data_IF_609928383783
#
_entry.id   IF_609928383783
#
_cell.length_a   1.000
_cell.length_b   1.000
_cell.length_c   1.000
_cell.angle_alpha   90.00
_cell.angle_beta   90.00
_cell.angle_gamma   90.00
#
_symmetry.space_group_name_H-M   'P 1'
#
loop_
_entity.id
_entity.type
_entity.pdbx_description
1 polymer ?
#
# COMPACT_ATOMS: atom_id res chain seq x y z
N UNK A 1 -8.28 3.18 -23.11
CA UNK A 1 -8.64 2.67 -21.74
C UNK A 1 -7.33 1.34 -21.35
N UNK A 2 -6.40 1.58 -20.84
CA UNK A 2 -5.22 0.72 -20.30
C UNK A 2 -5.97 -0.29 -19.48
N UNK A 3 -5.71 -2.04 -20.27
CA UNK A 3 -6.59 -2.55 -19.36
C UNK A 3 -5.92 -2.81 -18.03
N UNK A 4 -7.04 -2.89 -16.96
CA UNK A 4 -6.21 -3.88 -15.33
C UNK A 4 -5.21 -4.54 -15.70
N UNK A 5 -4.42 -4.57 -15.15
CA UNK A 5 -3.19 -5.36 -15.40
C UNK A 5 -2.38 -5.69 -13.72
N UNK A 6 -2.09 -6.75 -13.44
CA UNK A 6 -1.56 -7.02 -12.05
C UNK A 6 -0.13 -6.09 -11.63
N UNK A 7 -0.31 -5.55 -11.13
CA UNK A 7 1.01 -4.94 -10.24
C UNK A 7 1.78 -6.14 -9.45
N UNK A 8 0.73 -6.65 -8.52
CA UNK A 8 1.41 -7.10 -7.50
C UNK A 8 0.97 -8.54 -7.75
N UNK A 9 2.03 -9.67 -7.39
CA UNK A 9 1.28 -11.29 -7.31
C UNK A 9 1.78 -11.89 -6.14
N UNK A 10 0.69 -12.06 -5.07
CA UNK A 10 1.28 -13.19 -4.26
C UNK A 10 1.04 -14.84 -4.36
N UNK A 11 1.78 -15.63 -4.32
CA UNK A 11 1.54 -17.41 -5.02
C UNK A 11 2.09 -18.04 -3.53
N UNK A 12 0.94 -18.72 -3.03
CA UNK A 12 1.79 -19.47 -2.01
C UNK A 12 2.26 -19.19 -0.96
N UNK A 13 1.59 -17.92 -0.49
CA UNK A 13 2.56 -17.47 0.57
C UNK A 13 2.35 -17.93 1.74
N UNK A 14 3.20 -18.59 2.46
CA UNK A 14 3.06 -19.12 3.77
C UNK A 14 4.19 -18.54 4.63
N UNK A 15 3.67 -17.91 6.19
CA UNK A 15 4.57 -17.77 7.22
C UNK A 15 4.50 -18.23 8.25
N UNK A 16 5.48 -18.71 9.05
CA UNK A 16 5.59 -19.32 10.33
C UNK A 16 6.45 -18.66 11.27
N UNK A 17 5.98 -18.57 12.61
CA UNK A 17 6.67 -17.82 13.99
C UNK A 17 6.97 -19.33 14.08
N UNK A 18 7.98 -20.49 14.28
CA UNK A 18 8.24 -21.47 15.48
C UNK A 18 7.24 -22.60 14.74
N UNK A 19 6.56 -22.53 15.31
CA UNK A 19 5.28 -23.24 15.77
C UNK A 19 4.20 -22.93 14.97
N UNK A 20 3.91 -21.35 14.84
CA UNK A 20 2.56 -20.86 14.89
C UNK A 20 2.96 -20.58 13.08
N UNK A 21 1.46 -20.87 12.56
CA UNK A 21 1.20 -20.21 11.06
C UNK A 21 0.40 -19.11 11.06
N UNK A 22 1.35 -18.32 10.74
CA UNK A 22 0.49 -17.01 11.08
C UNK A 22 0.02 -16.48 9.67
N UNK A 23 0.66 -17.31 8.19
CA UNK A 23 -0.23 -17.18 7.14
C UNK A 23 0.24 -18.49 6.31
N UNK A 24 -0.90 -19.51 5.56
CA UNK A 24 -1.02 -20.27 5.18
C UNK A 24 -1.84 -20.61 3.49
N UNK A 25 -0.50 -20.59 2.50
CA UNK A 25 -0.99 -21.22 1.31
C UNK A 25 -1.70 -19.48 0.48
N UNK A 26 -1.58 -18.78 1.17
CA UNK A 26 -2.21 -17.40 0.54
C UNK A 26 -1.78 -16.98 -1.18
N UNK A 27 -2.89 -17.01 -1.82
CA UNK A 27 -2.58 -16.69 -3.28
C UNK A 27 -3.47 -15.58 -3.59
N UNK A 28 -3.05 -14.22 -4.26
CA UNK A 28 -3.90 -13.34 -4.47
C UNK A 28 -3.25 -12.29 -5.78
N UNK A 29 -3.73 -10.84 -5.93
CA UNK A 29 -3.30 -9.84 -7.23
C UNK A 29 -3.61 -8.89 -6.46
N UNK A 30 -3.17 -8.01 -6.63
CA UNK A 30 -2.77 -6.47 -6.81
C UNK A 30 -3.00 -5.83 -8.03
N UNK A 31 -4.14 -4.98 -8.65
CA UNK A 31 -4.17 -4.21 -9.76
C UNK A 31 -3.77 -2.97 -10.43
N UNK A 32 -3.05 -2.10 -10.69
CA UNK A 32 -3.02 -1.38 -11.50
C UNK A 32 -4.42 -0.54 -11.76
N UNK A 33 -4.09 0.43 -10.91
CA UNK A 33 -5.28 1.92 -10.58
C UNK A 33 -6.37 0.85 -9.83
N UNK A 34 -6.09 0.09 -9.57
CA UNK A 34 -7.37 -0.56 -8.55
C UNK A 34 -6.94 -0.22 -6.56
N UNK A 35 -8.10 -0.39 -5.99
CA UNK A 35 -7.56 -0.26 -4.54
C UNK A 35 -8.02 -1.92 -4.14
N UNK A 36 -7.17 -2.75 -3.51
CA UNK A 36 -7.15 -4.20 -3.02
C UNK A 36 -7.18 -4.10 -1.64
N UNK A 37 -8.90 -4.27 -0.71
CA UNK A 37 -8.77 -4.53 0.87
C UNK A 37 -8.27 -6.11 1.33
N UNK A 38 -7.71 -5.68 1.78
CA UNK A 38 -7.20 -7.10 3.04
C UNK A 38 -7.54 -6.90 4.52
N UNK A 39 -9.30 -7.32 4.92
CA UNK A 39 -10.23 -7.71 5.80
C UNK A 39 -9.79 -9.05 6.71
N UNK A 40 -10.48 -8.87 7.78
CA UNK A 40 -10.70 -10.20 8.64
C UNK A 40 -10.86 -9.97 10.10
N UNK A 41 -11.08 -10.35 10.68
CA UNK A 41 -10.75 -10.45 12.35
C UNK A 41 -9.38 -10.02 12.48
N UNK A 42 -9.25 -9.72 14.27
CA UNK A 42 -8.00 -9.47 14.58
C UNK A 42 -7.33 -10.45 14.52
N UNK A 43 -5.67 -10.78 14.30
CA UNK A 43 -5.09 -11.94 14.71
C UNK A 43 -4.98 -13.16 13.04
N UNK A 44 -6.02 -12.24 12.27
CA UNK A 44 -6.02 -13.18 10.87
C UNK A 44 -4.99 -13.13 9.94
N UNK A 45 -3.91 -12.55 10.49
CA UNK A 45 -2.84 -12.57 9.28
C UNK A 45 -2.57 -11.36 8.82
N UNK A 46 -3.51 -10.14 8.59
CA UNK A 46 -3.00 -9.14 7.75
C UNK A 46 -1.70 -8.60 7.67
N UNK A 47 -1.15 -8.23 8.90
CA UNK A 47 -0.14 -7.05 8.70
C UNK A 47 1.09 -8.35 9.00
N UNK A 48 0.62 -9.41 9.20
CA UNK A 48 2.08 -10.42 8.77
C UNK A 48 2.26 -10.44 7.21
N UNK A 49 0.84 -10.64 6.37
CA UNK A 49 0.99 -10.57 4.80
C UNK A 49 1.82 -8.95 4.19
N UNK A 50 1.62 -7.73 4.52
CA UNK A 50 1.93 -7.02 4.69
C UNK A 50 3.48 -6.80 5.22
N UNK A 51 3.86 -7.01 6.03
CA UNK A 51 5.46 -7.56 6.35
C UNK A 51 5.85 -8.12 5.33
N UNK A 52 5.55 -9.16 4.95
CA UNK A 52 5.97 -9.84 3.78
C UNK A 52 6.22 -9.18 2.67
N UNK A 53 5.43 -8.71 2.30
CA UNK A 53 5.06 -7.27 0.65
C UNK A 53 6.49 -6.67 1.26
N UNK A 54 6.23 -5.77 2.04
CA UNK A 54 7.04 -4.99 2.08
C UNK A 54 8.77 -4.80 2.90
N UNK A 55 9.22 -6.27 2.49
CA UNK A 55 10.07 -6.54 2.98
C UNK A 55 10.72 -7.31 4.67
N UNK A 56 9.50 -6.63 5.31
CA UNK A 56 10.48 -6.81 6.43
C UNK A 56 10.49 -7.94 7.14
N UNK A 57 9.53 -8.88 6.63
CA UNK A 57 9.46 -10.47 6.89
C UNK A 57 9.95 -11.48 5.71
N UNK A 58 10.77 -12.41 5.99
CA UNK A 58 11.21 -13.35 4.91
C UNK A 58 10.09 -13.95 4.63
N UNK A 59 8.83 -14.92 3.97
CA UNK A 59 8.11 -15.39 4.11
C UNK A 59 9.15 -16.98 4.00
N UNK A 60 8.30 -17.89 4.77
CA UNK A 60 9.08 -19.39 4.76
C UNK A 60 8.81 -19.89 3.52
N UNK A 61 7.39 -19.98 2.48
CA UNK A 61 7.39 -20.90 1.62
C UNK A 61 6.90 -19.73 0.81
N UNK A 62 6.60 -19.70 -0.62
CA UNK A 62 5.89 -18.72 -2.08
C UNK A 62 6.57 -17.91 -2.54
N UNK A 63 6.00 -17.13 -3.04
CA UNK A 63 6.64 -16.42 -4.01
C UNK A 63 5.78 -14.63 -4.22
N UNK A 64 6.21 -13.26 -3.67
CA UNK A 64 5.74 -12.30 -4.11
C UNK A 64 6.52 -11.56 -5.02
N UNK A 65 5.77 -11.41 -6.17
CA UNK A 65 6.27 -10.89 -7.54
C UNK A 65 5.35 -9.34 -7.99
N UNK A 66 6.59 -8.50 -7.98
CA UNK A 66 5.83 -7.36 -8.33
C UNK A 66 6.25 -6.56 -9.56
N UNK A 67 5.50 -5.76 -10.24
CA UNK A 67 6.25 -4.97 -11.74
C UNK A 67 5.51 -3.62 -11.73
N UNK A 68 6.50 -2.95 -12.54
CA UNK A 68 5.93 -1.99 -13.02
C UNK A 68 6.30 -1.65 -14.68
N UNK A 69 5.78 -0.57 -15.29
CA UNK A 69 5.66 -0.65 -16.77
C UNK A 69 4.89 -1.59 -18.01
N UNK A 70 5.51 -2.04 -18.56
CA UNK A 70 4.71 -2.66 -19.52
C UNK A 70 4.88 -4.21 -18.79
N UNK A 71 3.27 -4.68 -19.03
CA UNK A 71 2.79 -5.85 -18.72
C UNK A 71 3.60 -6.84 -18.86
N UNK A 72 3.78 -7.21 -20.43
CA UNK A 72 5.05 -7.88 -21.18
C UNK A 72 6.31 -8.26 -20.12
N UNK A 73 6.28 -7.22 -19.45
CA UNK A 73 7.56 -7.95 -18.36
C UNK A 73 7.48 -9.23 -17.53
N UNK A 74 5.83 -9.41 -17.38
CA UNK A 74 5.49 -10.93 -16.81
C UNK A 74 5.98 -12.18 -17.29
N UNK A 75 6.10 -11.95 -18.55
CA UNK A 75 6.57 -13.15 -19.45
C UNK A 75 8.33 -13.67 -19.04
N UNK A 76 8.87 -12.67 -18.19
CA UNK A 76 9.65 -13.25 -18.05
C UNK A 76 10.21 -13.32 -16.13
N UNK A 77 9.10 -13.66 -15.30
CA UNK A 77 8.60 -14.39 -14.29
C UNK A 77 9.24 -15.86 -14.22
N UNK A 78 9.39 -16.76 -14.67
CA UNK A 78 9.67 -18.10 -14.80
C UNK A 78 10.79 -17.97 -14.17
N UNK A 79 12.13 -17.63 -15.58
CA UNK A 79 13.21 -17.04 -15.88
C UNK A 79 13.83 -16.43 -14.37
N UNK A 80 13.02 -15.54 -13.63
CA UNK A 80 13.33 -14.79 -13.06
C UNK A 80 13.70 -15.73 -11.46
N UNK A 81 12.36 -16.60 -11.82
CA UNK A 81 12.60 -17.27 -10.62
C UNK A 81 13.47 -18.37 -10.60
N UNK A 82 13.86 -18.73 -11.42
CA UNK A 82 14.74 -19.87 -11.60
C UNK A 82 16.10 -19.44 -11.55
N UNK A 83 16.76 -18.00 -11.45
CA UNK A 83 17.99 -17.57 -10.98
C UNK A 83 17.65 -17.30 -9.52
N UNK A 84 19.17 -16.69 -8.86
CA UNK A 84 19.26 -16.16 -7.72
C UNK A 84 19.60 -14.75 -7.63
N UNK A 85 18.94 -14.36 -8.96
CA UNK A 85 18.93 -12.65 -8.77
C UNK A 85 17.33 -12.56 -8.41
N UNK A 86 17.23 -11.34 -7.12
CA UNK A 86 16.07 -10.76 -7.02
C UNK A 86 15.09 -9.84 -7.93
N UNK A 87 15.45 -9.72 -9.01
CA UNK A 87 14.97 -8.20 -9.90
C UNK A 87 15.98 -8.36 -11.32
N UNK A 88 14.74 -7.91 -12.30
CA UNK A 88 15.11 -7.57 -13.40
C UNK A 88 14.77 -6.02 -14.06
N UNK A 89 15.38 -5.40 -14.66
CA UNK A 89 14.96 -3.85 -15.11
C UNK A 89 15.43 -3.94 -16.21
N UNK A 90 14.90 -3.42 -17.01
CA UNK A 90 14.77 -3.21 -18.68
C UNK A 90 14.39 -1.56 -19.01
N UNK A 91 13.88 -1.05 -20.54
CA UNK A 91 13.76 -0.30 -21.41
C UNK A 91 12.05 -0.17 -20.89
N UNK A 92 11.52 -1.57 -20.66
CA UNK A 92 10.16 -1.57 -20.42
C UNK A 92 9.94 -1.80 -18.92
N UNK A 93 10.42 -1.71 -17.88
CA UNK A 93 9.97 -1.90 -16.74
C UNK A 93 10.66 -2.63 -15.63
N UNK A 94 10.68 -2.88 -14.83
CA UNK A 94 11.21 -3.77 -13.49
C UNK A 94 10.31 -4.77 -13.17
N UNK A 95 10.75 -5.95 -12.66
CA UNK A 95 10.20 -7.27 -12.18
C UNK A 95 11.21 -7.73 -10.87
N UNK A 96 10.28 -7.69 -9.97
CA UNK A 96 11.25 -7.78 -8.71
C UNK A 96 10.19 -9.33 -7.59
N UNK A 97 10.84 -10.05 -7.04
CA UNK A 97 11.12 -10.75 -6.40
C UNK A 97 11.17 -10.33 -4.78
N UNK A 98 10.00 -9.83 -4.13
CA UNK A 98 10.34 -9.19 -2.82
C UNK A 98 10.67 -9.88 -1.86
N UNK A 99 10.18 -11.05 -1.89
CA UNK A 99 10.64 -12.27 -1.22
C UNK A 99 12.29 -12.34 -0.80
N UNK A 100 12.88 -11.96 -1.44
CA UNK A 100 14.48 -11.60 -1.83
C UNK A 100 14.79 -10.76 -1.60
N UNK A 101 14.23 -9.67 -1.54
CA UNK A 101 14.85 -8.06 -1.00
C UNK A 101 14.87 -7.93 0.08
N UNK A 102 16.37 -6.77 0.53
CA UNK A 102 15.71 -6.23 1.72
C UNK A 102 14.96 -5.04 1.84
N UNK A 103 13.79 -4.82 2.89
CA UNK A 103 13.20 -3.93 2.97
C UNK A 103 13.44 -2.84 2.17
N UNK A 104 14.27 -1.91 2.54
CA UNK A 104 15.18 -0.66 1.83
C UNK A 104 15.05 -1.09 0.61
N UNK A 105 15.40 -1.81 -0.10
CA UNK A 105 15.44 -2.15 -1.77
C UNK A 105 14.06 -2.64 -2.29
N UNK A 106 13.18 -3.21 -1.61
CA UNK A 106 11.62 -3.08 -1.93
C UNK A 106 11.06 -1.59 -2.13
N UNK A 107 11.35 -1.02 -1.25
CA UNK A 107 10.83 0.89 -1.02
C UNK A 107 11.85 1.45 -2.50
N UNK A 108 12.82 1.38 -2.33
CA UNK A 108 13.72 1.96 -3.76
C UNK A 108 13.62 1.74 -4.63
N UNK A 109 13.24 0.33 -5.26
CA UNK A 109 14.04 -0.48 -6.16
C UNK A 109 12.53 -1.27 -6.66
N UNK A 110 11.39 -1.70 -6.42
CA UNK A 110 10.53 -2.23 -6.40
C UNK A 110 9.46 -1.02 -6.32
N UNK A 111 9.63 0.42 -5.83
CA UNK A 111 8.88 1.40 -5.47
C UNK A 111 7.27 1.38 -5.13
N UNK A 112 7.53 0.17 -3.75
CA UNK A 112 6.61 -0.21 -2.94
C UNK A 112 6.52 1.26 -1.76
N UNK A 113 5.49 1.84 -1.39
CA UNK A 113 5.56 3.23 -0.32
C UNK A 113 4.43 1.90 0.74
N UNK A 114 5.01 2.19 2.11
CA UNK A 114 4.34 1.93 3.27
C UNK A 114 3.24 3.26 4.54
N UNK A 115 2.52 3.45 4.65
CA UNK A 115 2.03 3.84 5.96
C UNK A 115 2.05 2.76 7.27
N UNK A 116 2.01 3.23 7.94
CA UNK A 116 1.79 2.49 9.14
C UNK A 116 0.73 2.76 9.91
N UNK A 117 0.16 2.17 10.91
CA UNK A 117 -0.70 2.03 11.92
C UNK A 117 -0.66 3.22 12.94
N UNK A 118 0.13 3.56 13.55
CA UNK A 118 0.95 5.23 14.01
C UNK A 118 1.51 6.15 13.14
N UNK A 119 1.04 7.07 13.31
CA UNK A 119 1.37 8.14 12.07
C UNK A 119 2.67 8.20 11.75
N UNK A 120 3.86 8.27 11.48
CA UNK A 120 5.20 8.58 11.62
C UNK A 120 5.79 9.64 10.85
N UNK A 121 5.36 10.76 11.20
CA UNK A 121 6.13 12.17 10.69
C UNK A 121 7.27 12.61 11.14
N UNK A 122 7.72 13.57 10.67
CA UNK A 122 9.35 13.93 11.24
C UNK A 122 8.17 15.65 12.04
N UNK A 123 7.75 15.68 13.23
CA UNK A 123 6.94 16.80 14.08
C UNK A 123 7.39 17.88 14.00
N UNK A 124 8.85 17.86 14.39
CA UNK A 124 9.97 19.12 14.50
C UNK A 124 10.00 19.63 12.95
N UNK A 125 10.07 19.20 11.47
CA UNK A 125 9.79 19.85 10.62
C UNK A 125 8.05 19.98 10.19
N UNK A 126 8.54 20.88 9.10
CA UNK A 126 7.10 21.43 8.54
C UNK A 126 6.54 20.84 7.67
N UNK A 127 5.04 21.00 7.58
CA UNK A 127 4.10 19.99 6.55
C UNK A 127 4.83 19.71 4.85
N UNK A 128 5.65 20.95 4.62
CA UNK A 128 6.07 21.24 3.49
C UNK A 128 7.61 20.30 3.73
N UNK A 129 8.94 20.59 4.36
CA UNK A 129 10.19 19.75 4.78
C UNK A 129 9.55 18.15 5.08
N UNK A 130 8.55 17.55 5.71
CA UNK A 130 8.18 15.86 5.61
C UNK A 130 7.66 15.83 3.94
N UNK A 131 7.03 16.68 3.37
CA UNK A 131 7.14 15.86 1.63
C UNK A 131 8.53 15.68 1.25
N UNK A 132 9.53 16.69 0.98
CA UNK A 132 10.67 17.54 0.50
C UNK A 132 11.59 15.93 0.70
N UNK A 133 11.57 15.68 2.18
CA UNK A 133 12.55 14.60 2.68
C UNK A 133 11.99 13.19 2.04
N UNK A 134 10.76 13.02 1.28
CA UNK A 134 11.03 11.84 0.77
C UNK A 134 11.56 11.85 -0.52
N UNK A 135 11.91 13.16 -0.88
CA UNK A 135 12.38 12.94 -2.30
C UNK A 135 13.49 13.29 -2.29
N UNK A 136 14.46 12.98 -0.77
CA UNK A 136 16.03 13.16 -0.97
C UNK A 136 16.78 12.14 -1.71
N UNK A 137 16.21 10.99 -1.86
CA UNK A 137 17.34 10.04 -3.07
C UNK A 137 17.51 10.91 -4.18
N UNK A 138 16.38 11.03 -4.74
CA UNK A 138 16.78 11.98 -6.10
C UNK A 138 17.28 13.27 -6.19
N UNK A 139 17.18 13.89 -4.98
CA UNK A 139 17.68 15.37 -4.43
C UNK A 139 19.55 15.08 -4.22
N UNK A 140 19.70 14.09 -3.55
CA UNK A 140 21.21 13.06 -2.62
C UNK A 140 22.14 13.41 -4.65
N UNK A 141 21.55 12.42 -5.49
CA UNK A 141 21.79 12.20 -6.37
C UNK A 141 22.07 13.53 -7.73
N UNK A 142 20.77 14.17 -7.37
CA UNK A 142 21.44 15.20 -8.23
C UNK A 142 22.48 16.27 -7.53
N UNK A 143 22.47 16.45 -6.46
CA UNK A 143 23.39 16.93 -5.76
C UNK A 143 25.17 16.28 -5.82
N UNK A 144 25.16 15.11 -6.37
CA UNK A 144 26.56 14.27 -6.58
C UNK A 144 27.09 14.26 -5.32
N UNK A 145 26.09 13.84 -4.81
CA UNK A 145 26.51 13.84 -3.11
C UNK A 145 27.36 15.33 -2.23
N UNK A 146 25.97 16.39 -2.37
CA UNK A 146 26.66 17.77 -2.13
C UNK A 146 27.62 18.21 -2.74
N UNK A 147 28.49 17.90 -3.77
CA UNK A 147 29.56 18.45 -4.36
C UNK A 147 29.07 19.62 -5.32
N UNK A 148 28.00 19.01 -5.81
CA UNK A 148 27.52 20.14 -6.61
C UNK A 148 26.09 20.84 -6.73
N UNK A 149 25.59 20.51 -5.30
CA UNK A 149 24.49 21.40 -4.49
C UNK A 149 25.05 22.15 -3.96
N UNK A 150 26.49 22.26 -3.50
CA UNK A 150 27.45 23.73 -2.89
C UNK A 150 27.62 24.40 -4.14
N UNK A 151 27.71 23.64 -5.62
CA UNK A 151 27.96 25.09 -6.53
C UNK A 151 26.97 26.08 -7.14
N UNK A 152 25.32 25.29 -6.91
CA UNK A 152 24.05 25.34 -7.05
C UNK A 152 23.96 25.44 -8.44
N UNK A 153 24.52 24.25 -9.30
CA UNK A 153 24.65 23.86 -10.26
C UNK A 153 23.49 23.60 -11.15
N UNK A 154 22.64 23.84 -12.33
CA UNK A 154 22.02 23.92 -13.27
C UNK A 154 21.01 22.45 -12.75
N UNK A 155 21.61 21.42 -12.86
CA UNK A 155 21.05 20.09 -12.71
C UNK A 155 20.22 19.70 -11.16
N UNK A 156 21.01 20.50 -10.16
CA UNK A 156 20.70 20.80 -8.51
C UNK A 156 19.06 21.23 -8.91
N UNK A 157 19.28 22.45 -9.54
CA UNK A 157 18.59 23.59 -9.53
C UNK A 157 16.95 23.36 -9.91
N UNK A 158 17.10 22.38 -11.26
CA UNK A 158 16.15 21.83 -11.75
C UNK A 158 15.50 20.89 -10.68
N UNK A 159 16.25 19.81 -10.14
CA UNK A 159 15.76 18.66 -9.16
C UNK A 159 14.62 19.20 -8.12
N UNK A 160 15.90 20.26 -7.36
CA UNK A 160 14.94 20.87 -6.56
C UNK A 160 13.59 21.93 -7.07
N UNK A 161 13.49 22.37 -7.84
CA UNK A 161 12.11 23.05 -8.24
C UNK A 161 11.52 21.91 -8.81
N UNK A 162 11.93 20.69 -8.94
CA UNK A 162 10.67 19.61 -9.69
C UNK A 162 10.17 18.83 -8.16
N UNK A 163 11.09 18.86 -7.37
CA UNK A 163 10.85 18.44 -5.99
C UNK A 163 9.76 19.12 -5.02
N UNK A 164 10.21 20.48 -5.20
CA UNK A 164 9.25 21.85 -4.66
C UNK A 164 7.57 21.75 -5.40
N UNK A 165 7.74 21.33 -6.81
CA UNK A 165 6.33 21.40 -7.44
C UNK A 165 5.45 20.48 -6.80
N UNK A 166 6.37 18.61 -7.31
CA UNK A 166 6.06 17.90 -6.40
C UNK A 166 5.09 18.35 -5.34
N UNK A 167 5.69 18.53 -4.45
CA UNK A 167 5.48 18.61 -3.31
C UNK A 167 4.16 19.53 -2.87
N UNK A 168 4.08 20.83 -3.51
CA UNK A 168 2.98 21.96 -3.44
C UNK A 168 2.32 20.83 -4.24
N UNK A 169 1.80 20.50 -5.28
CA UNK A 169 0.81 19.64 -5.74
C UNK A 169 0.45 18.92 -4.84
N UNK A 170 1.36 17.83 -3.90
CA UNK A 170 0.37 17.56 -2.85
C UNK A 170 -0.30 18.23 -1.94
N UNK A 171 0.45 19.01 -1.47
CA UNK A 171 -0.39 19.82 -0.67
C UNK A 171 -1.56 20.91 -0.76
N UNK A 172 -1.65 21.10 -2.15
CA UNK A 172 -2.84 21.10 -3.14
C UNK A 172 -3.94 20.00 -2.89
N UNK A 173 -3.56 18.62 -3.25
CA UNK A 173 -4.28 17.86 -3.15
C UNK A 173 -5.10 17.07 -1.48
N UNK A 174 -4.62 17.68 -0.83
CA UNK A 174 -4.16 17.30 0.45
C UNK A 174 -5.07 18.46 1.27
N UNK A 175 -5.38 19.87 0.40
CA UNK A 175 -5.83 20.95 1.28
C UNK A 175 -4.92 21.76 2.18
N UNK A 176 -3.39 21.82 2.34
CA UNK A 176 -2.81 22.07 3.25
C UNK A 176 -1.97 22.93 2.82
N UNK A 177 -1.95 23.86 2.18
CA UNK A 177 -0.99 24.44 0.86
C UNK A 177 -1.06 25.81 2.38
N UNK A 178 -1.82 26.04 3.14
CA UNK A 178 -1.97 27.45 3.59
C UNK A 178 -0.86 27.18 5.24
N UNK A 179 -0.67 25.68 5.25
CA UNK A 179 -0.18 25.13 6.13
C UNK A 179 1.17 24.31 6.39
N UNK A 180 1.88 25.32 5.08
CA UNK A 180 3.30 24.49 4.44
C UNK A 180 4.17 24.81 5.30
N UNK A 181 4.07 25.72 6.08
CA UNK A 181 5.24 26.07 6.67
C UNK A 181 4.89 25.87 8.25
N UNK A 182 3.25 25.24 8.69
CA UNK A 182 2.99 25.41 10.14
C UNK A 182 4.38 23.79 10.54
N UNK A 183 4.44 23.63 12.09
CA UNK A 183 4.92 22.05 12.15
C UNK A 183 3.86 20.98 11.80
N UNK A 184 4.64 20.12 11.28
CA UNK A 184 3.15 18.71 10.95
C UNK A 184 3.02 17.95 12.49
N UNK A 185 4.21 17.93 13.31
CA UNK A 185 3.45 18.14 14.87
C UNK A 185 1.81 18.53 15.59
N UNK A 186 1.82 19.80 14.96
CA UNK A 186 0.55 20.65 15.43
C UNK A 186 -0.43 20.51 14.60
N UNK A 187 -0.61 19.84 13.29
CA UNK A 187 -1.56 19.20 12.50
C UNK A 187 -2.65 18.75 13.34
N UNK A 188 -4.32 18.81 13.16
CA UNK A 188 -5.01 17.96 13.85
C UNK A 188 -4.71 15.98 13.27
N UNK A 189 -5.35 15.16 13.79
CA UNK A 189 -4.75 13.89 13.75
C UNK A 189 -5.17 13.56 12.04
N UNK A 190 -6.32 13.83 11.50
CA UNK A 190 -7.02 13.37 10.49
C UNK A 190 -5.56 14.14 9.39
N UNK A 191 -5.49 15.76 9.11
CA UNK A 191 -4.43 15.95 8.68
C UNK A 191 -2.96 15.82 8.61
N UNK A 192 -2.47 15.05 9.81
CA UNK A 192 -1.14 14.41 9.79
C UNK A 192 -1.26 13.16 9.32
N UNK A 193 -2.91 12.07 8.86
CA UNK A 193 -2.74 11.15 8.54
C UNK A 193 -2.39 11.64 6.70
N UNK A 194 -3.37 12.50 6.29
CA UNK A 194 -3.05 12.77 4.72
C UNK A 194 -1.75 13.80 4.60
N UNK A 195 -1.49 14.09 5.29
CA UNK A 195 0.12 14.05 4.69
C UNK A 195 1.22 13.25 4.73
N UNK A 196 0.73 11.96 5.73
CA UNK A 196 1.56 11.23 5.76
C UNK A 196 1.42 10.16 4.35
N UNK A 197 0.13 10.12 3.63
CA UNK A 197 -0.13 9.50 2.32
C UNK A 197 0.60 10.29 1.47
N UNK A 198 0.61 11.65 1.16
CA UNK A 198 1.00 12.80 0.70
C UNK A 198 2.82 12.77 0.74
N UNK A 199 2.98 12.33 1.34
CA UNK A 199 4.63 11.91 1.47
C UNK A 199 5.02 10.47 1.33
N UNK A 200 4.17 9.27 1.30
CA UNK A 200 4.21 8.21 0.46
C UNK A 200 4.29 8.35 -0.91
N UNK A 201 3.35 9.10 -1.41
CA UNK A 201 3.09 9.42 -2.86
C UNK A 201 4.00 10.40 -3.47
N UNK A 202 4.86 11.40 -2.81
CA UNK A 202 6.30 12.00 -2.98
C UNK A 202 7.05 10.86 -3.98
N UNK A 203 7.51 9.73 -3.43
CA UNK A 203 8.36 8.57 -3.86
C UNK A 203 7.65 7.81 -5.24
N UNK A 204 6.64 8.34 -5.63
CA UNK A 204 6.00 8.06 -7.17
C UNK A 204 5.86 6.37 -6.73
N UNK A 205 5.19 5.64 -5.81
CA UNK A 205 5.21 4.78 -6.04
C UNK A 205 4.34 3.59 -6.64
N UNK A 206 4.45 2.69 -6.53
CA UNK A 206 3.80 1.80 -8.46
C UNK A 206 2.58 0.86 -7.22
N UNK A 207 3.13 0.82 -5.70
CA UNK A 207 2.05 -0.10 -4.72
C UNK A 207 2.59 0.64 -3.57
N UNK A 208 1.17 1.32 -3.60
CA UNK A 208 0.62 2.04 -2.16
C UNK A 208 0.40 0.75 -0.92
N UNK A 209 1.55 0.90 0.39
CA UNK A 209 0.42 -0.11 1.55
C UNK A 209 -0.18 0.42 2.71
N UNK A 210 -1.35 0.43 2.85
CA UNK A 210 -1.95 1.24 4.02
C UNK A 210 -2.66 0.27 5.07
N UNK A 211 -1.97 0.30 6.14
CA UNK A 211 -2.20 -0.32 7.15
C UNK A 211 -3.06 0.62 8.24
N UNK A 212 -4.58 0.39 8.55
CA UNK A 212 -5.77 1.06 9.15
C UNK A 212 -5.90 2.14 8.89
N UNK A 213 -5.75 3.04 7.79
CA UNK A 213 -5.58 4.21 7.37
C UNK A 213 -6.93 5.57 8.43
N UNK A 214 -7.78 4.48 8.36
CA UNK A 214 -8.78 5.44 9.22
C UNK A 214 -8.95 5.59 10.39
N UNK A 215 -8.85 4.60 11.05
CA UNK A 215 -8.24 4.54 12.16
C UNK A 215 -8.03 5.58 13.43
N UNK A 216 -8.92 5.93 14.37
CA UNK A 216 -8.98 7.16 15.19
C UNK A 216 -10.00 7.89 14.16
N UNK A 217 -9.79 8.23 12.90
CA UNK A 217 -10.67 9.29 12.34
C UNK A 217 -12.12 9.66 12.72
N UNK A 218 -12.74 10.65 12.69
CA UNK A 218 -14.14 10.82 12.83
C UNK A 218 -14.83 10.57 10.88
N UNK A 219 -15.91 10.38 11.06
CA UNK A 219 -16.81 10.25 10.04
C UNK A 219 -16.03 11.15 8.73
N UNK A 220 -16.10 12.47 9.00
CA UNK A 220 -15.99 13.65 8.17
C UNK A 220 -14.11 13.71 7.44
N UNK A 221 -13.46 12.88 8.16
CA UNK A 221 -11.98 12.80 7.80
C UNK A 221 -11.98 11.91 7.42
N UNK A 222 -12.77 10.44 7.91
CA UNK A 222 -12.83 9.06 7.22
C UNK A 222 -13.19 9.50 5.62
N UNK A 223 -14.48 10.07 5.26
CA UNK A 223 -14.99 10.60 4.20
C UNK A 223 -13.64 11.38 3.36
N UNK A 224 -12.94 12.33 3.51
CA UNK A 224 -12.10 13.38 3.09
C UNK A 224 -11.15 12.04 2.64
N UNK A 225 -10.60 11.30 3.74
CA UNK A 225 -9.45 9.80 3.13
C UNK A 225 -9.76 9.06 2.01
N UNK A 226 -10.91 8.80 1.99
CA UNK A 226 -11.68 8.21 1.40
C UNK A 226 -11.72 8.48 -0.12
N UNK A 227 -11.61 9.83 -0.16
CA UNK A 227 -11.61 10.76 -1.36
C UNK A 227 -10.48 10.83 -2.12
N UNK A 228 -8.98 10.85 -1.09
CA UNK A 228 -7.95 10.99 -1.53
C UNK A 228 -7.43 10.10 -2.02
N UNK A 229 -7.59 8.60 -1.59
CA UNK A 229 -7.60 7.45 -1.97
C UNK A 229 -8.08 6.70 -3.08
N UNK A 230 -9.41 7.22 -3.86
CA UNK A 230 -9.91 7.45 -4.76
C UNK A 230 -9.25 8.12 -5.77
N UNK A 231 -8.83 9.30 -5.38
CA UNK A 231 -8.38 10.43 -6.03
C UNK A 231 -6.55 9.50 -6.87
N UNK A 232 -5.95 8.68 -5.74
CA UNK A 232 -4.77 8.30 -5.79
C UNK A 232 -5.03 7.21 -7.14
N UNK A 233 -6.03 6.44 -7.18
CA UNK A 233 -6.05 5.32 -7.69
C UNK A 233 -6.34 5.95 -8.99
N UNK A 234 -7.45 6.83 -9.10
CA UNK A 234 -8.22 7.09 -10.66
C UNK A 234 -7.17 8.25 -10.91
N UNK A 235 -6.13 9.13 -10.81
CA UNK A 235 -5.30 10.30 -11.03
C UNK A 235 -4.07 9.74 -11.10
N UNK A 236 -3.46 9.35 -10.28
CA UNK A 236 -2.39 8.68 -10.00
C UNK A 236 -1.86 7.17 -10.61
N UNK A 237 -3.21 6.12 -10.82
CA UNK A 237 -2.72 5.05 -11.30
C UNK A 237 -2.33 3.97 -10.56
N UNK A 238 -1.99 4.55 -9.48
CA UNK A 238 -1.37 3.43 -8.10
C UNK A 238 -1.93 2.74 -7.63
N UNK A 239 -1.48 1.27 -7.80
CA UNK A 239 -2.20 0.58 -6.81
C UNK A 239 -2.12 0.14 -4.94
N UNK A 240 -3.37 0.45 -4.41
CA UNK A 240 -3.38 0.29 -3.28
C UNK A 240 -3.85 -0.95 -2.47
N UNK A 241 -3.19 -0.94 -1.65
CA UNK A 241 -3.52 -2.26 -1.00
C UNK A 241 -3.62 -1.75 0.57
N UNK A 242 -5.02 -2.41 1.08
CA UNK A 242 -5.50 -1.36 2.37
C UNK A 242 -5.76 -2.69 3.27
N UNK A 243 -5.07 -2.39 4.54
CA UNK A 243 -5.50 -3.19 5.80
C UNK A 243 -6.60 -1.90 5.97
N UNK A 244 -8.03 -2.74 6.21
CA UNK A 244 -9.28 -2.01 6.98
C UNK A 244 -9.86 -2.86 7.65
N UNK A 245 -10.73 -2.85 9.19
CA UNK A 245 -11.75 -3.10 9.51
C UNK A 245 -12.68 -2.28 9.57
N UNK A 246 -12.82 -1.32 9.42
CA UNK A 246 -14.15 -0.34 9.15
C UNK A 246 -14.83 -1.02 7.47
N UNK A 247 -15.70 -1.67 7.87
CA UNK A 247 -16.44 -2.00 6.66
C UNK A 247 -16.96 -1.13 5.64
N UNK A 248 -17.44 -0.36 6.39
CA UNK A 248 -18.15 1.07 5.74
C UNK A 248 -17.30 1.80 4.57
N UNK A 249 -16.04 2.00 4.94
CA UNK A 249 -14.76 2.58 4.28
C UNK A 249 -14.54 1.52 2.99
N UNK A 250 -14.18 0.57 3.35
CA UNK A 250 -13.90 -0.85 2.70
C UNK A 250 -14.88 -0.88 1.41
N UNK A 251 -16.50 -0.83 1.55
CA UNK A 251 -17.10 -1.26 0.49
C UNK A 251 -17.25 0.10 -0.07
N UNK A 252 -16.98 1.02 0.26
CA UNK A 252 -17.46 2.57 -0.26
C UNK A 252 -15.78 2.54 -1.30
N UNK A 253 -14.89 2.65 -1.23
CA UNK A 253 -13.35 2.60 -1.72
C UNK A 253 -12.36 1.72 -2.72
N UNK A 254 -13.28 0.24 -2.15
CA UNK A 254 -12.40 -1.34 -2.92
C UNK A 254 -13.02 -1.66 -4.00
N UNK A 255 -12.22 -1.87 -4.69
CA UNK A 255 -12.37 -2.70 -5.90
C UNK A 255 -12.23 -3.90 -6.13
N UNK A 256 -11.83 -4.75 -5.38
CA UNK A 256 -11.20 -5.96 -4.61
C UNK A 256 -11.29 -6.26 -3.29
N UNK A 257 -11.84 -7.26 -2.70
CA UNK A 257 -11.19 -7.69 -1.51
C UNK A 257 -11.37 -8.37 -1.29
N UNK A 258 -10.07 -8.94 0.08
CA UNK A 258 -9.44 -10.80 0.16
C UNK A 258 -9.78 -10.39 1.73
N UNK A 259 -10.34 -11.70 2.04
CA UNK A 259 -10.71 -11.85 3.57
C UNK A 259 -10.10 -13.00 3.90
N UNK A 260 -9.33 -12.70 5.06
CA UNK A 260 -8.35 -13.24 5.55
C UNK A 260 -9.15 -14.13 7.07
N UNK A 261 -9.16 -15.46 7.36
CA UNK A 261 -9.07 -15.86 8.68
C UNK A 261 -8.63 -16.81 9.07
N UNK A 262 -7.88 -17.14 10.40
CA UNK A 262 -6.86 -18.06 11.20
C UNK A 262 -5.35 -18.06 9.84
N UNK A 263 -5.01 -17.05 9.35
CA UNK A 263 -4.56 -17.16 8.10
C UNK A 263 -4.52 -17.93 6.86
N UNK A 264 -5.92 -18.14 6.61
CA UNK A 264 -6.24 -18.58 5.14
C UNK A 264 -7.27 -17.44 4.68
N UNK A 265 -7.04 -17.75 3.01
CA UNK A 265 -7.88 -17.39 2.59
C UNK A 265 -9.58 -17.33 2.14
N UNK A 266 -10.38 -17.12 3.35
CA UNK A 266 -11.64 -17.43 3.21
C UNK A 266 -12.51 -16.93 1.87
N UNK A 267 -12.29 -15.79 1.28
CA UNK A 267 -13.37 -15.27 0.38
C UNK A 267 -12.39 -14.40 -0.61
N UNK A 268 -12.53 -13.67 -2.13
CA UNK A 268 -11.79 -13.31 -3.05
C UNK A 268 -12.99 -12.55 -3.98
N UNK A 269 -12.77 -11.50 -3.75
CA UNK A 269 -13.75 -11.00 -5.02
C UNK A 269 -14.35 -9.40 -5.11
N UNK A 270 -15.24 -8.79 -5.40
CA UNK A 270 -15.74 -7.76 -5.51
C UNK A 270 -16.35 -7.71 -3.53
N UNK A 271 -16.74 -6.49 -3.87
CA UNK A 271 -17.19 -5.85 -2.65
C UNK A 271 -18.64 -6.40 -1.88
N UNK A 272 -19.88 -6.50 -3.07
CA UNK A 272 -20.57 -7.47 -3.10
C UNK A 272 -20.57 -8.49 -3.22
N UNK A 273 -19.81 -9.63 -3.58
CA UNK A 273 -19.63 -10.83 -3.43
C UNK A 273 -19.48 -10.92 -2.12
N UNK A 274 -18.27 -10.51 -1.47
CA UNK A 274 -17.72 -10.51 -0.20
C UNK A 274 -18.71 -10.34 1.04
N UNK A 275 -19.80 -9.21 0.97
CA UNK A 275 -20.86 -9.06 1.52
C UNK A 275 -21.17 -9.79 1.41
N UNK A 276 -22.25 -10.02 0.45
CA UNK A 276 -22.80 -11.56 1.06
C UNK A 276 -22.62 -13.02 0.97
N UNK A 277 -21.00 -13.00 1.23
CA UNK A 277 -20.64 -15.07 1.00
C UNK A 277 -21.17 -14.95 3.14
N UNK A 278 -21.26 -16.34 3.42
CA UNK A 278 -21.53 -16.61 4.96
C UNK A 278 -20.15 -16.89 5.39
N UNK A 279 -19.50 -17.45 4.59
CA UNK A 279 -18.11 -17.48 5.32
C UNK A 279 -17.93 -16.62 6.14
N UNK A 280 -17.96 -15.01 5.19
CA UNK A 280 -17.36 -13.71 6.12
C UNK A 280 -18.34 -13.41 6.99
N UNK A 281 -19.47 -13.55 6.61
CA UNK A 281 -20.63 -13.29 7.42
C UNK A 281 -20.33 -14.04 8.85
N UNK A 282 -20.21 -15.31 9.14
CA UNK A 282 -19.60 -15.82 10.15
C UNK A 282 -17.94 -15.74 10.62
N UNK A 283 -16.93 -15.32 10.29
CA UNK A 283 -16.18 -15.05 10.41
C UNK A 283 -15.89 -13.15 10.98
N UNK A 284 -16.71 -12.42 10.88
CA UNK A 284 -17.09 -11.03 10.93
C UNK A 284 -17.40 -11.00 12.35
N UNK A 285 -18.88 -12.17 12.40
CA UNK A 285 -19.62 -12.14 13.85
C UNK A 285 -19.18 -13.09 14.96
N UNK A 286 -18.23 -13.86 14.69
CA UNK A 286 -17.45 -14.53 15.38
C UNK A 286 -18.70 -15.99 15.98
N UNK A 287 -19.36 -16.06 14.67
CA UNK A 287 -20.17 -17.37 15.00
C UNK A 287 -19.94 -18.27 14.11
N UNK A 288 -20.04 -19.71 14.56
CA UNK A 288 -20.12 -21.01 13.77
C UNK A 288 -20.97 -21.31 12.63
N UNK A 289 -20.41 -21.38 11.68
CA UNK A 289 -21.74 -21.27 10.27
C UNK A 289 -22.97 -22.28 10.30
N UNK A 290 -23.43 -22.94 11.30
CA UNK A 290 -24.46 -23.33 12.03
C UNK A 290 -25.21 -22.33 12.26
N UNK A 291 -25.10 -21.55 12.90
CA UNK A 291 -25.56 -20.57 13.94
C UNK A 291 -26.27 -19.62 12.33
N UNK A 292 -24.78 -18.61 11.94
CA UNK A 292 -25.35 -17.98 10.51
C UNK A 292 -26.50 -18.51 9.64
N UNK A 293 -26.72 -20.16 9.30
CA UNK A 293 -27.60 -20.79 9.07
C UNK A 293 -29.37 -20.51 9.71
N UNK A 294 -29.15 -21.08 11.02
CA UNK A 294 -30.12 -20.48 11.68
C UNK A 294 -30.66 -19.36 11.14
N UNK A 295 -29.99 -18.20 11.52
CA UNK A 295 -29.99 -16.78 11.78
C UNK A 295 -30.75 -15.86 10.68
N UNK A 296 -29.90 -16.68 9.59
CA UNK A 296 -30.47 -16.28 8.15
C UNK A 296 -31.49 -16.95 7.79
N UNK A 297 -32.23 -18.16 8.46
CA UNK A 297 -33.39 -18.52 7.99
C UNK A 297 -34.57 -17.76 8.99
N UNK A 298 -34.17 -17.56 9.91
CA UNK A 298 -35.18 -16.81 11.23
C UNK A 298 -35.47 -15.10 10.42
N UNK A 299 -34.44 -14.59 9.81
CA UNK A 299 -34.61 -13.16 9.40
C UNK A 299 -35.34 -13.47 7.96
N UNK A 300 -34.85 -14.24 7.31
CA UNK A 300 -35.63 -14.15 5.98
C UNK A 300 -35.14 -13.77 4.87
N UNK A 301 -33.82 -14.00 4.92
CA UNK A 301 -32.71 -13.21 3.91
C UNK A 301 -32.43 -14.50 2.97
#
# INVERSE_FOLDING_TARGET
MSAAHDVLRVEHLTMRFGGLVAVHDLSFNARHGEITALIGPNGAGKTTVFNCITGFYKPTEGRIALQYGDPSVWQHLGGLTASSVPSRVGRNGGLFLLERMADHAVARHARVARTFQNIRLFRGMTVLENLLVAQHNPLMRASGYSIFGIFGLPLFRKAQRSAIEKATHWLETIGLVERADDPAGDLPYGDQRRLEIARAMCTDPVLLCLDEPAAGLNPRESAELSELLISIRDRHKTAVLLIEHDMSVVMQISDHVIVLDYGEKISDGTCDEVKNDPNVIAACLGVEQEEVEAVATEVGL
#
